data_IF_720139917073
#
_entry.id   IF_720139917073
#
_cell.length_a   1.000
_cell.length_b   1.000
_cell.length_c   1.000
_cell.angle_alpha   90.00
_cell.angle_beta   90.00
_cell.angle_gamma   90.00
#
_symmetry.space_group_name_H-M   'P 1'
#
loop_
_entity.id
_entity.type
_entity.pdbx_description
1 polymer ?
#
# COMPACT_ATOMS: atom_id res chain seq x y z
N UNK A 1 -26.46 -37.64 -54.57
CA UNK A 1 -27.01 -36.33 -53.40
C UNK A 1 -27.50 -36.80 -52.15
N UNK A 2 -26.68 -36.87 -50.84
CA UNK A 2 -26.97 -35.99 -49.85
C UNK A 2 -25.71 -36.68 -48.50
N UNK A 3 -24.71 -35.75 -48.14
CA UNK A 3 -24.41 -34.97 -47.80
C UNK A 3 -23.02 -35.12 -46.95
N UNK A 4 -22.49 -33.71 -48.01
CA UNK A 4 -21.61 -32.76 -47.66
C UNK A 4 -21.77 -31.67 -46.71
N UNK A 5 -21.37 -32.49 -45.33
CA UNK A 5 -21.38 -31.59 -44.05
C UNK A 5 -21.41 -32.61 -43.22
N UNK A 6 -20.59 -32.81 -42.10
CA UNK A 6 -20.02 -31.89 -40.92
C UNK A 6 -18.83 -31.82 -41.15
N UNK A 7 -17.80 -30.95 -41.66
CA UNK A 7 -16.82 -29.96 -41.34
C UNK A 7 -17.64 -29.06 -40.22
N UNK A 8 -16.61 -28.59 -39.59
CA UNK A 8 -16.81 -27.14 -38.76
C UNK A 8 -18.13 -27.48 -37.27
N UNK A 9 -17.42 -27.74 -36.13
CA UNK A 9 -18.10 -27.43 -34.82
C UNK A 9 -17.29 -27.58 -33.43
N UNK A 10 -16.10 -27.79 -33.89
CA UNK A 10 -15.10 -27.24 -32.76
C UNK A 10 -14.68 -26.37 -32.18
N UNK A 11 -15.48 -25.57 -31.73
CA UNK A 11 -15.73 -24.14 -31.35
C UNK A 11 -14.90 -24.16 -29.85
N UNK A 12 -13.69 -24.59 -29.83
CA UNK A 12 -13.41 -24.10 -28.34
C UNK A 12 -13.78 -23.49 -26.99
N UNK A 13 -14.49 -23.79 -26.27
CA UNK A 13 -14.94 -23.05 -24.82
C UNK A 13 -13.36 -22.13 -24.71
N UNK A 14 -12.95 -21.06 -24.70
CA UNK A 14 -12.01 -20.21 -24.10
C UNK A 14 -12.46 -19.58 -22.90
N UNK A 15 -12.23 -20.46 -21.78
CA UNK A 15 -12.42 -19.84 -20.06
C UNK A 15 -11.72 -19.08 -20.31
N UNK A 16 -12.46 -17.90 -19.93
CA UNK A 16 -12.15 -16.57 -19.23
C UNK A 16 -11.88 -16.89 -18.03
N UNK A 17 -10.67 -16.39 -17.73
CA UNK A 17 -10.05 -16.77 -16.32
C UNK A 17 -10.00 -15.46 -15.57
N UNK A 18 -10.63 -14.56 -15.02
CA UNK A 18 -10.40 -13.46 -14.45
C UNK A 18 -9.12 -13.33 -14.00
N UNK A 19 -8.29 -12.32 -14.48
CA UNK A 19 -6.85 -11.83 -14.38
C UNK A 19 -7.26 -11.25 -13.22
N UNK A 20 -6.78 -11.62 -11.70
CA UNK A 20 -6.61 -11.15 -10.50
C UNK A 20 -5.44 -10.04 -11.21
N UNK A 21 -5.35 -8.50 -10.39
CA UNK A 21 -5.18 -7.67 -10.87
C UNK A 21 -3.78 -7.86 -9.37
N UNK A 22 -2.51 -7.45 -9.69
CA UNK A 22 -1.36 -7.21 -8.63
C UNK A 22 -1.78 -6.00 -7.45
N UNK A 23 -1.63 -5.94 -6.18
CA UNK A 23 -1.83 -4.60 -5.25
C UNK A 23 -1.15 -3.70 -5.77
N UNK A 24 -1.99 -2.19 -5.69
CA UNK A 24 -1.21 -1.43 -5.90
C UNK A 24 -0.30 -0.76 -5.03
N UNK A 25 0.69 -0.14 -5.32
CA UNK A 25 1.56 0.95 -4.51
C UNK A 25 1.09 1.36 -2.29
N UNK A 26 -0.13 1.93 -3.50
CA UNK A 26 -1.44 2.35 -1.96
C UNK A 26 -1.51 1.38 -1.21
N UNK A 27 -1.84 -0.16 -1.82
CA UNK A 27 -2.31 -0.98 -0.80
C UNK A 27 -0.92 -1.90 -0.47
N UNK A 28 -0.23 -1.95 -0.73
CA UNK A 28 0.84 -2.27 -0.36
C UNK A 28 1.58 -1.53 0.91
N UNK A 29 1.58 -0.37 0.54
CA UNK A 29 1.99 0.55 1.74
C UNK A 29 0.69 0.94 2.95
N UNK A 30 -0.18 0.44 2.55
CA UNK A 30 -1.82 0.31 3.87
C UNK A 30 -0.80 -0.92 4.50
N UNK A 31 -1.16 -1.73 3.63
CA UNK A 31 -0.96 -3.50 4.82
C UNK A 31 0.61 -3.20 5.31
N UNK A 32 1.49 -2.35 4.46
CA UNK A 32 2.89 -2.11 5.48
C UNK A 32 2.67 -1.20 6.99
N UNK A 33 1.49 -0.52 6.61
CA UNK A 33 1.55 0.76 8.05
C UNK A 33 0.53 0.16 8.81
N UNK A 34 -0.42 -1.00 8.36
CA UNK A 34 -0.59 -1.45 9.29
C UNK A 34 0.25 -2.21 10.09
N UNK A 35 0.93 -3.36 9.60
CA UNK A 35 1.87 -4.07 10.06
C UNK A 35 2.40 -3.18 11.39
N UNK A 36 3.23 -2.02 10.93
CA UNK A 36 4.56 -1.27 11.43
C UNK A 36 3.97 -0.15 11.85
N UNK A 37 3.09 0.38 11.64
CA UNK A 37 3.19 1.85 12.56
C UNK A 37 1.48 2.06 12.90
N UNK A 38 0.59 0.99 12.75
CA UNK A 38 -0.58 0.94 13.52
C UNK A 38 -0.86 0.64 15.02
N UNK A 39 0.18 0.21 15.55
CA UNK A 39 0.45 -0.06 16.84
C UNK A 39 0.31 1.31 17.95
N UNK A 40 0.65 2.16 17.05
CA UNK A 40 0.99 3.31 17.80
C UNK A 40 -0.24 4.50 16.56
N UNK A 41 -0.21 4.65 15.34
CA UNK A 41 -0.38 5.86 14.91
C UNK A 41 -1.59 5.22 14.27
N UNK A 42 -2.74 6.29 14.31
CA UNK A 42 -4.14 5.69 13.52
C UNK A 42 -3.24 6.42 12.18
N UNK A 43 -3.90 5.04 11.27
CA UNK A 43 -3.12 5.12 9.70
C UNK A 43 -4.34 5.32 9.01
N UNK A 44 -5.58 5.83 8.92
CA UNK A 44 -6.79 5.76 8.54
C UNK A 44 -7.19 7.34 8.69
N UNK A 45 -8.29 7.94 8.28
CA UNK A 45 -8.71 8.93 7.57
C UNK A 45 -9.64 9.57 8.86
N UNK A 46 -10.10 9.11 9.85
CA UNK A 46 -11.31 8.94 10.73
C UNK A 46 -10.66 8.81 12.59
N UNK A 47 -10.01 7.90 12.76
CA UNK A 47 -9.49 7.05 14.04
C UNK A 47 -8.57 7.93 14.83
N UNK A 48 -8.87 7.58 15.71
CA UNK A 48 -7.78 8.46 17.22
C UNK A 48 -6.39 7.47 16.93
N UNK A 49 -5.59 7.78 17.27
CA UNK A 49 -4.40 7.11 17.43
C UNK A 49 -4.25 6.27 18.41
N UNK A 50 -4.29 5.22 18.40
CA UNK A 50 -3.86 4.09 19.84
C UNK A 50 -2.99 4.52 20.73
N UNK A 51 -1.78 5.44 20.60
CA UNK A 51 -0.59 5.64 21.54
C UNK A 51 -1.30 7.14 22.03
N UNK A 52 -1.71 7.66 22.64
CA UNK A 52 -1.58 9.24 23.17
C UNK A 52 -0.15 10.02 23.07
N UNK A 53 -0.63 11.07 22.23
CA UNK A 53 0.77 11.82 21.84
C UNK A 53 1.24 11.47 20.41
N UNK A 54 0.69 9.85 19.77
CA UNK A 54 1.40 9.81 18.47
C UNK A 54 0.29 10.75 17.72
N UNK A 55 0.55 11.14 16.37
CA UNK A 55 -0.30 11.98 15.62
C UNK A 55 -0.67 10.95 14.66
N UNK A 56 -1.75 11.18 14.44
CA UNK A 56 -2.27 10.03 13.11
C UNK A 56 -1.73 10.61 11.74
N UNK A 57 -1.63 9.85 11.18
CA UNK A 57 -0.96 9.68 9.94
C UNK A 57 -0.79 10.74 8.69
N UNK A 58 -2.76 10.46 8.39
CA UNK A 58 -3.37 11.89 7.66
C UNK A 58 -2.86 13.35 8.49
N UNK A 59 -1.97 13.88 9.22
CA UNK A 59 -1.75 14.90 10.02
C UNK A 59 -0.72 14.71 9.27
N UNK A 60 0.55 13.90 8.97
CA UNK A 60 1.69 14.24 8.78
C UNK A 60 2.11 14.97 7.72
N UNK A 61 1.33 14.94 6.58
CA UNK A 61 1.47 16.12 5.41
C UNK A 61 1.77 17.67 5.76
N UNK A 62 0.73 17.70 6.93
CA UNK A 62 1.04 19.19 7.22
C UNK A 62 2.09 19.82 7.96
N UNK A 63 3.33 19.03 8.71
CA UNK A 63 4.42 19.21 8.87
C UNK A 63 5.56 19.01 7.91
N UNK A 64 5.46 17.52 7.13
CA UNK A 64 6.25 17.65 6.07
C UNK A 64 5.88 17.27 4.57
N UNK A 65 6.31 17.65 3.68
CA UNK A 65 5.89 17.05 2.54
C UNK A 65 5.92 15.53 2.07
N UNK A 66 5.55 14.94 1.69
CA UNK A 66 5.39 13.31 1.92
C UNK A 66 6.80 13.11 1.26
N UNK A 67 6.84 13.60 -0.17
CA UNK A 67 8.06 13.21 -0.91
C UNK A 67 9.54 13.52 -0.49
N UNK A 68 9.60 13.66 0.63
CA UNK A 68 10.62 14.55 1.00
C UNK A 68 11.27 13.74 2.09
N UNK A 69 9.94 12.57 2.41
CA UNK A 69 9.91 11.60 3.83
C UNK A 69 11.33 10.03 3.57
N UNK A 70 11.34 10.30 1.96
CA UNK A 70 12.47 9.13 1.39
C UNK A 70 13.60 8.95 2.01
N UNK A 71 14.16 10.07 2.15
CA UNK A 71 15.44 9.38 2.76
C UNK A 71 15.78 9.37 4.15
N UNK A 72 14.97 9.87 5.02
CA UNK A 72 14.78 9.85 6.41
C UNK A 72 14.20 8.09 6.49
N UNK A 73 13.50 7.86 5.79
CA UNK A 73 12.56 6.12 6.04
C UNK A 73 13.65 5.29 5.24
N UNK A 74 14.65 5.87 4.69
CA UNK A 74 16.08 4.83 4.38
C UNK A 74 16.93 4.99 5.29
N UNK A 75 17.56 5.88 5.87
CA UNK A 75 18.25 5.95 7.06
C UNK A 75 18.10 5.20 8.41
N UNK A 76 16.57 5.25 8.57
CA UNK A 76 15.65 5.18 9.32
C UNK A 76 15.05 6.28 9.92
N UNK A 77 13.45 6.08 10.65
CA UNK A 77 12.42 7.24 10.66
C UNK A 77 13.09 7.49 12.80
N UNK A 78 14.12 8.49 12.64
CA UNK A 78 14.27 8.94 13.97
C UNK A 78 13.88 10.08 14.20
N UNK A 79 12.48 9.96 15.29
CA UNK A 79 12.39 10.88 15.75
C UNK A 79 12.29 11.89 16.26
N UNK A 80 13.18 11.34 17.74
CA UNK A 80 13.67 11.74 18.39
C UNK A 80 13.23 11.18 19.97
N UNK A 81 12.04 9.96 20.12
CA UNK A 81 11.66 9.65 21.28
C UNK A 81 12.03 7.96 20.85
N UNK A 82 12.23 7.44 22.53
CA UNK A 82 12.60 5.98 22.49
C UNK A 82 11.38 4.72 22.40
N UNK A 83 9.95 5.43 21.96
CA UNK A 83 8.71 4.33 21.58
C UNK A 83 9.07 4.72 20.46
N UNK A 84 9.32 5.35 19.50
CA UNK A 84 9.20 5.07 18.12
C UNK A 84 10.42 4.34 17.53
N UNK A 85 10.29 2.69 17.17
CA UNK A 85 11.28 1.80 16.63
C UNK A 85 11.84 2.81 15.68
N UNK A 86 13.33 2.64 15.20
CA UNK A 86 14.10 2.33 14.16
C UNK A 86 13.76 1.36 12.73
N UNK A 87 13.02 1.57 11.71
CA UNK A 87 12.87 0.54 10.59
C UNK A 87 13.40 1.15 9.61
N UNK A 88 14.51 0.08 8.93
CA UNK A 88 14.71 1.00 7.59
C UNK A 88 14.32 0.13 6.59
N UNK A 89 13.95 0.93 5.45
CA UNK A 89 13.11 0.44 4.38
C UNK A 89 13.80 0.46 3.35
N UNK A 90 13.82 -0.72 2.45
CA UNK A 90 14.04 -1.07 1.35
C UNK A 90 13.43 0.06 0.50
N UNK A 91 13.99 0.49 -1.13
CA UNK A 91 13.39 1.47 -1.45
C UNK A 91 11.71 1.05 -2.01
N UNK A 92 11.22 0.09 -2.07
CA UNK A 92 10.54 -0.92 -2.76
C UNK A 92 9.49 -0.40 -1.57
N UNK A 93 9.35 -0.92 -0.65
CA UNK A 93 8.46 -0.34 0.87
C UNK A 93 8.70 1.32 1.16
N UNK A 94 9.45 2.14 0.56
CA UNK A 94 9.28 3.16 0.98
C UNK A 94 8.34 3.84 -0.36
N UNK A 95 8.87 3.46 -1.53
CA UNK A 95 7.52 4.01 -2.60
C UNK A 95 6.74 3.26 -1.84
N UNK A 96 6.36 2.46 -1.60
CA UNK A 96 4.67 1.92 -1.22
C UNK A 96 4.11 2.75 -0.17
N UNK A 97 5.01 2.85 0.77
CA UNK A 97 4.66 3.72 1.74
C UNK A 97 4.26 5.14 1.46
N UNK A 98 4.98 5.61 0.98
CA UNK A 98 4.68 6.93 0.79
C UNK A 98 3.81 7.59 -0.27
N UNK A 99 3.11 5.95 -1.56
CA UNK A 99 2.20 6.11 -2.60
C UNK A 99 0.94 6.47 -1.25
N UNK A 100 1.31 5.29 -0.23
CA UNK A 100 -0.05 5.17 0.36
C UNK A 100 -0.66 6.17 1.40
N UNK A 101 0.88 7.38 2.23
CA UNK A 101 0.59 8.44 2.99
C UNK A 101 0.15 9.61 1.99
N UNK A 102 0.27 9.41 0.32
CA UNK A 102 -0.22 10.22 -0.23
C UNK A 102 -1.74 10.52 -0.36
N UNK A 103 -2.26 9.23 -0.34
CA UNK A 103 -3.60 8.75 -0.19
C UNK A 103 -4.33 9.49 0.80
N UNK A 104 -3.27 10.01 2.35
CA UNK A 104 -3.81 10.50 3.34
C UNK A 104 -4.14 12.06 3.44
N UNK A 105 -3.37 12.76 2.59
CA UNK A 105 -3.71 14.25 2.06
C UNK A 105 -5.39 14.66 2.36
#
# INVERSE_FOLDING_TARGET
MLQSALRHGLIGLLLITPALAAPTAEQRGEAFARANCARCHAIDRVSRSPLEGAPPLRNLHRSYPIETLGEALAEGIYTGHADMPAFELNPNQIHDLLSYLKTLE
#
